data_IF_197014251979
#
_entry.id   IF_197014251979
#
_cell.length_a   1.000
_cell.length_b   1.000
_cell.length_c   1.000
_cell.angle_alpha   90.00
_cell.angle_beta   90.00
_cell.angle_gamma   90.00
#
_symmetry.space_group_name_H-M   'P 1'
#
loop_
_entity.id
_entity.type
_entity.pdbx_description
1 polymer ?
#
# COMPACT_ATOMS: atom_id res chain seq x y z
N UNK A 1 22.94 12.27 2.12
CA UNK A 1 23.20 12.15 0.81
C UNK A 1 22.83 12.85 0.01
N UNK A 2 23.55 13.22 -0.91
CA UNK A 2 23.46 14.35 -1.91
C UNK A 2 22.24 14.07 -3.23
N UNK A 3 21.61 15.20 -4.23
CA UNK A 3 20.36 14.52 -4.90
C UNK A 3 21.21 14.07 -5.90
N UNK A 4 22.64 14.14 -5.97
CA UNK A 4 23.42 13.19 -7.14
C UNK A 4 23.25 11.79 -6.97
N UNK A 5 23.56 11.42 -5.41
CA UNK A 5 23.45 9.63 -5.22
C UNK A 5 21.90 9.67 -5.20
N UNK A 6 21.15 10.35 -4.53
CA UNK A 6 19.93 9.74 -4.92
C UNK A 6 19.39 9.47 -6.38
N UNK A 7 19.41 10.55 -7.13
CA UNK A 7 19.91 9.99 -8.33
C UNK A 7 20.33 8.36 -9.04
N UNK A 8 21.41 8.51 -8.98
CA UNK A 8 22.53 7.24 -8.95
C UNK A 8 21.42 6.46 -8.32
N UNK A 9 20.68 6.05 -6.91
CA UNK A 9 20.11 5.22 -6.52
C UNK A 9 18.68 4.95 -7.62
N UNK A 10 18.11 5.29 -7.61
CA UNK A 10 16.98 5.60 -8.23
C UNK A 10 17.09 5.35 -9.99
N UNK A 11 18.05 5.47 -10.73
CA UNK A 11 19.16 4.86 -12.34
C UNK A 11 18.95 3.61 -11.69
N UNK A 12 19.62 2.94 -10.44
CA UNK A 12 20.06 1.35 -10.05
C UNK A 12 18.89 0.90 -10.02
N UNK A 13 17.27 1.26 -9.54
CA UNK A 13 16.28 0.74 -9.43
C UNK A 13 15.42 0.62 -10.35
N UNK A 14 16.03 1.79 -11.59
CA UNK A 14 14.58 1.62 -12.60
C UNK A 14 15.52 0.55 -13.66
N UNK A 15 16.68 0.40 -13.34
CA UNK A 15 17.38 -0.92 -14.29
C UNK A 15 17.36 -2.29 -13.90
N UNK A 16 17.05 -2.27 -12.17
CA UNK A 16 16.78 -3.46 -11.51
C UNK A 16 15.17 -4.05 -11.62
N UNK A 17 14.73 -2.80 -12.22
CA UNK A 17 12.88 -3.26 -13.00
C UNK A 17 12.77 -3.40 -13.96
N UNK A 18 12.56 -4.77 -14.07
CA UNK A 18 12.07 -5.62 -15.43
C UNK A 18 10.45 -5.26 -16.61
N UNK A 19 9.88 -4.53 -15.74
CA UNK A 19 8.83 -3.59 -16.49
C UNK A 19 8.73 -2.58 -16.82
N UNK A 20 7.99 -1.74 -17.77
CA UNK A 20 7.56 -0.31 -17.47
C UNK A 20 6.94 -0.01 -16.40
N UNK A 21 5.77 -1.19 -16.04
CA UNK A 21 5.15 -0.76 -15.39
C UNK A 21 5.83 -0.67 -13.87
N UNK A 22 6.50 -1.29 -13.04
CA UNK A 22 7.43 -1.35 -12.80
C UNK A 22 8.50 -0.31 -12.42
N UNK A 23 8.91 -0.19 -13.15
CA UNK A 23 9.59 1.19 -13.66
C UNK A 23 8.97 2.39 -13.20
N UNK A 24 7.75 2.75 -13.55
CA UNK A 24 6.69 3.72 -13.55
C UNK A 24 6.28 3.76 -11.93
N UNK A 25 6.46 2.38 -11.58
CA UNK A 25 6.37 2.66 -9.87
C UNK A 25 7.09 2.84 -8.88
N UNK A 26 8.14 2.97 -9.49
CA UNK A 26 9.33 3.29 -8.82
C UNK A 26 9.61 4.96 -8.98
N UNK A 27 9.45 5.57 -10.29
CA UNK A 27 9.16 6.88 -10.51
C UNK A 27 7.76 7.08 -9.53
N UNK A 28 6.92 7.07 -9.50
CA UNK A 28 5.68 7.25 -8.50
C UNK A 28 5.95 7.28 -7.40
N UNK A 29 6.97 6.22 -6.46
CA UNK A 29 7.18 6.17 -5.40
C UNK A 29 8.48 7.74 -5.09
N UNK A 30 9.28 7.54 -5.88
CA UNK A 30 10.01 8.79 -5.95
C UNK A 30 9.53 10.05 -6.32
N UNK A 31 8.62 10.14 -6.28
CA UNK A 31 7.98 11.63 -6.32
C UNK A 31 8.46 12.89 -5.90
N UNK A 32 8.50 12.76 -4.77
CA UNK A 32 9.36 13.90 -4.17
C UNK A 32 10.63 14.48 -4.68
N UNK A 33 11.57 13.09 -5.12
CA UNK A 33 12.96 13.52 -5.84
C UNK A 33 12.59 14.15 -6.90
N UNK A 34 11.97 13.54 -7.97
CA UNK A 34 11.62 14.42 -9.14
C UNK A 34 10.96 15.66 -9.37
N UNK A 35 10.30 16.00 -8.05
CA UNK A 35 9.99 17.58 -8.22
C UNK A 35 11.19 18.38 -8.09
N UNK A 36 12.05 17.45 -7.70
CA UNK A 36 13.44 18.75 -6.90
C UNK A 36 14.39 18.23 -8.40
N UNK A 37 14.22 17.77 -9.38
CA UNK A 37 14.87 17.46 -10.40
C UNK A 37 15.08 18.42 -11.83
N UNK A 38 15.99 18.75 -11.87
CA UNK A 38 16.07 20.06 -13.17
C UNK A 38 14.87 19.37 -14.61
N UNK A 39 14.44 20.02 -15.05
CA UNK A 39 13.63 19.57 -16.35
C UNK A 39 15.08 18.39 -17.11
N UNK A 40 15.98 18.92 -17.42
CA UNK A 40 17.25 18.27 -18.13
C UNK A 40 17.60 17.04 -17.39
N UNK A 41 17.34 17.04 -16.47
CA UNK A 41 17.77 15.75 -15.50
C UNK A 41 16.65 14.53 -15.46
N UNK A 42 15.46 14.81 -15.75
CA UNK A 42 13.69 14.51 -15.81
C UNK A 42 13.87 13.88 -17.65
N UNK A 43 14.65 14.77 -17.99
CA UNK A 43 14.62 14.28 -19.75
C UNK A 43 15.44 12.87 -19.79
N UNK A 44 16.84 13.37 -18.88
CA UNK A 44 17.89 11.75 -18.91
C UNK A 44 17.23 10.61 -18.13
N UNK A 45 16.09 11.28 -16.72
CA UNK A 45 15.62 10.13 -15.91
C UNK A 45 14.61 9.17 -16.99
N UNK A 46 13.97 9.83 -17.82
CA UNK A 46 12.80 9.20 -19.11
C UNK A 46 13.83 8.35 -19.69
N UNK A 47 14.58 8.96 -20.40
CA UNK A 47 15.57 8.06 -21.20
C UNK A 47 16.26 6.79 -20.62
N UNK A 48 16.39 7.06 -19.49
CA UNK A 48 17.12 6.03 -18.52
C UNK A 48 16.41 4.73 -17.89
N UNK A 49 14.46 5.47 -17.96
CA UNK A 49 13.55 4.30 -17.68
C UNK A 49 13.26 3.76 -18.83
N UNK A 50 13.50 4.11 -20.13
CA UNK A 50 13.29 3.47 -21.37
C UNK A 50 11.86 2.89 -22.04
N UNK A 51 11.24 3.48 -21.55
CA UNK A 51 9.67 2.96 -21.65
C UNK A 51 9.17 4.34 -22.40
N UNK A 52 7.84 3.55 -23.26
CA UNK A 52 7.18 5.29 -23.75
C UNK A 52 6.49 5.99 -23.08
N UNK A 53 6.18 7.53 -23.06
CA UNK A 53 5.42 7.96 -21.86
C UNK A 53 6.32 8.24 -20.68
N UNK A 54 7.82 8.27 -20.67
CA UNK A 54 8.33 8.10 -19.13
C UNK A 54 8.57 9.45 -19.04
N UNK A 55 8.63 10.21 -20.00
CA UNK A 55 9.16 11.84 -19.75
C UNK A 55 7.68 12.67 -19.51
N UNK A 56 6.63 12.40 -20.23
CA UNK A 56 5.28 12.70 -19.25
C UNK A 56 4.76 12.39 -18.06
N UNK A 57 4.87 11.42 -17.56
CA UNK A 57 5.64 10.69 -16.47
C UNK A 57 5.61 11.51 -15.30
N UNK A 58 7.02 11.55 -15.85
CA UNK A 58 8.15 12.40 -15.19
C UNK A 58 7.49 14.08 -14.67
N UNK A 59 7.09 14.50 -15.73
CA UNK A 59 6.23 16.06 -16.24
C UNK A 59 5.60 16.34 -14.95
N UNK A 60 4.24 15.40 -15.10
CA UNK A 60 2.87 14.90 -14.73
C UNK A 60 3.46 14.69 -12.96
N UNK A 61 4.18 14.21 -12.42
CA UNK A 61 5.27 14.19 -11.35
C UNK A 61 5.64 15.33 -10.74
N UNK A 62 6.40 15.97 -11.35
CA UNK A 62 7.25 16.93 -11.45
C UNK A 62 5.97 18.66 -11.34
N UNK A 63 4.88 18.15 -11.53
CA UNK A 63 3.51 19.70 -11.84
C UNK A 63 3.25 19.77 -10.06
N UNK A 64 3.47 21.29 -9.89
CA UNK A 64 3.24 21.63 -8.46
C UNK A 64 1.92 21.94 -8.14
N UNK A 65 0.65 22.08 -8.92
CA UNK A 65 -0.55 22.00 -8.73
C UNK A 65 -1.27 21.33 -10.17
N UNK A 66 -2.37 20.33 -8.89
CA UNK A 66 -3.28 19.10 -9.91
C UNK A 66 -2.34 18.37 -10.73
N UNK A 67 -1.07 17.60 -10.21
CA UNK A 67 -0.84 16.29 -10.46
C UNK A 67 -1.17 15.33 -10.07
N UNK A 68 -1.47 14.28 -11.08
CA UNK A 68 -2.28 13.22 -9.82
C UNK A 68 -1.31 12.74 -8.77
N UNK A 69 -2.32 12.45 -7.44
CA UNK A 69 -1.47 11.68 -6.75
C UNK A 69 -0.50 10.74 -6.85
N UNK A 70 0.64 10.85 -6.15
CA UNK A 70 1.52 9.81 -6.23
C UNK A 70 0.77 8.23 -5.67
N UNK A 71 -0.37 8.48 -4.27
CA UNK A 71 -1.03 7.16 -4.12
C UNK A 71 -2.34 6.96 -5.64
N UNK A 72 -2.54 7.92 -6.18
CA UNK A 72 -3.73 7.60 -7.26
C UNK A 72 -2.87 6.79 -8.40
N UNK A 73 -1.50 7.38 -9.06
CA UNK A 73 -1.25 6.66 -9.80
C UNK A 73 -0.64 5.27 -9.47
N UNK A 74 -0.24 5.07 -8.27
CA UNK A 74 0.42 4.17 -7.59
C UNK A 74 -0.76 2.88 -7.74
N UNK A 75 -1.99 3.02 -7.05
CA UNK A 75 -3.22 2.54 -7.61
C UNK A 75 -3.89 2.41 -8.54
N UNK A 76 -3.43 3.25 -9.68
CA UNK A 76 -3.68 3.09 -11.26
C UNK A 76 -2.58 1.89 -11.95
N UNK A 77 -1.60 2.13 -11.60
CA UNK A 77 -0.22 1.17 -11.90
C UNK A 77 -0.27 0.04 -11.56
N UNK A 78 -0.98 -0.62 -10.39
CA UNK A 78 -1.95 -1.51 -10.07
C UNK A 78 -2.88 -1.98 -10.70
N UNK A 79 -3.51 -1.26 -11.11
CA UNK A 79 -4.67 -1.88 -11.97
C UNK A 79 -4.30 -2.32 -13.61
N UNK A 80 -2.92 -1.66 -14.03
CA UNK A 80 -2.47 -1.39 -15.04
C UNK A 80 -1.43 -3.22 -15.45
N UNK A 81 -0.77 -3.89 -13.69
CA UNK A 81 -0.53 -4.88 -13.53
C UNK A 81 -1.12 -6.09 -14.42
N UNK A 82 -2.42 -6.04 -13.94
CA UNK A 82 -3.58 -7.20 -13.91
C UNK A 82 -4.10 -7.01 -15.90
N UNK A 83 -3.70 -6.00 -16.73
CA UNK A 83 -4.25 -5.68 -17.74
C UNK A 83 -3.00 -5.70 -19.05
N UNK A 84 -1.71 -5.64 -18.63
CA UNK A 84 -0.88 -5.78 -19.65
C UNK A 84 -0.30 -4.63 -19.70
N UNK A 85 1.53 -4.74 -20.24
CA UNK A 85 1.73 -3.59 -20.97
C UNK A 85 1.36 -2.78 -21.97
N UNK A 86 0.79 -2.97 -22.61
CA UNK A 86 -0.08 -2.34 -24.08
C UNK A 86 -1.05 -1.36 -24.29
N UNK A 87 -1.49 -1.08 -22.89
CA UNK A 87 -2.16 -0.43 -22.92
C UNK A 87 -1.73 0.93 -22.42
N UNK A 88 -0.08 0.61 -21.26
CA UNK A 88 0.41 1.77 -20.19
C UNK A 88 0.19 3.35 -21.38
N UNK A 89 0.78 3.49 -22.93
CA UNK A 89 1.18 4.78 -23.20
C UNK A 89 -0.17 5.26 -23.58
N UNK A 90 -1.18 4.32 -24.00
CA UNK A 90 -2.42 4.97 -24.29
C UNK A 90 -3.44 5.51 -22.88
N UNK A 91 -2.87 5.28 -21.79
CA UNK A 91 -3.23 5.61 -20.58
C UNK A 91 -2.76 6.77 -20.23
N UNK A 92 -1.24 6.29 -20.17
CA UNK A 92 -0.17 8.06 -19.93
C UNK A 92 -1.11 9.05 -21.13
N UNK A 93 -1.04 8.76 -22.00
CA UNK A 93 -1.66 9.77 -23.27
C UNK A 93 -3.41 10.49 -22.66
N UNK A 94 -4.11 9.68 -21.88
CA UNK A 94 -4.97 9.96 -21.77
C UNK A 94 -4.99 11.05 -20.01
N UNK A 95 -4.26 10.29 -19.42
CA UNK A 95 -3.93 11.46 -18.27
C UNK A 95 -2.94 12.98 -18.55
N UNK A 96 -2.42 13.17 -19.71
CA UNK A 96 -2.23 14.82 -20.29
C UNK A 96 -3.37 15.32 -20.21
N UNK A 97 -4.84 14.98 -20.95
CA UNK A 97 -5.75 15.58 -20.76
C UNK A 97 -6.67 15.71 -19.53
N UNK A 98 -6.67 17.09 -19.43
CA UNK A 98 -7.63 17.20 -17.79
C UNK A 98 -8.95 16.18 -17.57
N UNK A 99 -9.59 16.25 -18.56
CA UNK A 99 -10.84 15.73 -18.74
C UNK A 99 -10.60 14.09 -18.42
N UNK A 100 -10.39 13.96 -19.51
CA UNK A 100 -9.46 12.23 -19.72
C UNK A 100 -9.15 11.59 -18.40
N UNK A 101 -8.15 12.59 -17.85
CA UNK A 101 -7.54 12.26 -16.33
C UNK A 101 -8.93 11.93 -15.45
N UNK A 102 -9.24 12.59 -14.96
CA UNK A 102 -10.55 12.92 -14.29
C UNK A 102 -11.24 11.33 -14.74
N UNK A 103 -11.88 11.24 -15.44
CA UNK A 103 -12.76 10.06 -16.00
C UNK A 103 -11.80 8.72 -15.75
N UNK A 104 -10.61 8.77 -16.47
CA UNK A 104 -9.67 7.37 -15.80
C UNK A 104 -9.43 7.52 -14.24
N UNK A 105 -9.48 8.56 -13.09
CA UNK A 105 -9.23 8.62 -12.05
C UNK A 105 -10.36 7.91 -11.45
N UNK A 106 -12.04 8.59 -11.97
CA UNK A 106 -12.78 8.46 -11.56
C UNK A 106 -13.25 7.19 -11.90
N UNK A 107 -13.28 6.55 -12.96
CA UNK A 107 -12.62 4.87 -13.09
C UNK A 107 -11.97 4.12 -12.38
N UNK A 108 -10.95 4.42 -11.95
CA UNK A 108 -10.30 3.64 -11.16
C UNK A 108 -10.81 3.88 -9.61
N UNK A 109 -11.32 4.41 -9.03
CA UNK A 109 -11.99 4.97 -8.11
C UNK A 109 -13.22 4.18 -7.83
N UNK A 110 -14.06 3.82 -9.03
CA UNK A 110 -15.10 2.84 -9.40
C UNK A 110 -14.67 1.47 -9.46
N UNK A 111 -13.82 1.64 -10.10
CA UNK A 111 -13.06 -0.38 -10.11
C UNK A 111 -13.09 -0.93 -8.96
N UNK A 112 -12.41 0.05 -8.03
CA UNK A 112 -12.45 -0.55 -6.69
C UNK A 112 -13.15 -0.30 -5.72
N UNK A 113 -14.14 0.47 -5.89
CA UNK A 113 -15.67 0.17 -5.64
C UNK A 113 -16.36 -1.14 -5.23
N UNK A 114 -16.16 -1.00 -6.49
CA UNK A 114 -17.23 -2.07 -7.50
C UNK A 114 -16.45 -3.39 -6.73
N UNK A 115 -14.85 -3.56 -6.73
CA UNK A 115 -14.24 -4.80 -6.54
C UNK A 115 -14.27 -5.25 -4.87
N UNK A 116 -15.01 -3.87 -3.91
CA UNK A 116 -15.10 -3.90 -2.60
C UNK A 116 -16.62 -3.84 -2.09
N UNK A 117 -17.64 -3.96 -3.60
CA UNK A 117 -18.89 -4.10 -2.91
C UNK A 117 -19.02 -5.61 -2.85
N UNK A 118 -19.48 -6.48 -1.84
CA UNK A 118 -20.12 -7.51 -2.11
C UNK A 118 -21.09 -7.79 -2.82
N UNK A 119 -20.83 -8.73 -3.73
CA UNK A 119 -22.00 -9.25 -4.13
C UNK A 119 -23.15 -9.48 -3.58
N UNK A 120 -24.02 -8.22 -3.24
CA UNK A 120 -25.39 -8.19 -2.62
C UNK A 120 -26.25 -10.07 -3.47
N UNK A 121 -26.08 -10.94 -2.97
CA UNK A 121 -27.02 -11.86 -3.27
C UNK A 121 -28.25 -11.69 -3.50
N UNK A 122 -28.65 -11.18 -4.51
CA UNK A 122 -30.27 -11.31 -4.80
C UNK A 122 -31.22 -12.27 -3.95
N UNK A 123 -31.30 -12.24 -3.03
CA UNK A 123 -32.56 -13.06 -2.02
C UNK A 123 -33.87 -12.19 -2.51
N UNK A 124 -34.19 -12.38 -3.52
CA UNK A 124 -35.51 -11.92 -3.69
C UNK A 124 -36.24 -13.15 -2.65
N UNK A 125 -36.80 -12.85 -1.73
CA UNK A 125 -38.18 -13.97 -1.07
C UNK A 125 -38.74 -12.75 -0.27
N UNK A 126 -40.25 -12.60 -0.58
CA UNK A 126 -40.84 -11.53 -0.05
C UNK A 126 -41.44 -11.68 1.55
N UNK A 127 -41.62 -10.37 2.22
CA UNK A 127 -42.36 -9.96 2.85
C UNK A 127 -43.46 -9.25 2.99
N UNK A 128 -44.23 -9.07 2.59
CA UNK A 128 -45.25 -7.93 2.22
C UNK A 128 -45.32 -8.06 4.20
N UNK A 129 -45.98 -7.19 4.91
CA UNK A 129 -46.64 -7.02 6.11
C UNK A 129 -46.38 -5.02 7.12
N UNK A 130 -47.43 -4.76 7.49
CA UNK A 130 -47.55 -3.86 7.02
C UNK A 130 -47.40 -2.47 7.92
N UNK A 131 -47.36 -1.24 7.92
CA UNK A 131 -46.67 0.17 8.33
C UNK A 131 -47.97 0.43 9.91
N UNK A 132 -47.57 0.33 10.32
CA UNK A 132 -48.36 0.62 11.91
C UNK A 132 -47.31 1.81 12.45
N UNK A 133 -47.80 2.98 12.71
CA UNK A 133 -47.83 4.42 13.19
C UNK A 133 -47.44 4.00 14.17
N UNK A 134 -46.29 4.91 14.18
CA UNK A 134 -45.64 5.63 15.42
C UNK A 134 -45.28 7.31 15.43
N UNK A 135 -46.59 7.48 16.43
CA UNK A 135 -47.19 9.14 17.23
C UNK A 135 -45.99 10.01 17.37
N UNK A 136 -46.14 11.59 16.75
CA UNK A 136 -44.47 12.28 16.61
C UNK A 136 -44.52 12.76 18.30
N UNK A 137 -44.60 12.67 19.39
CA UNK A 137 -44.04 13.57 20.42
C UNK A 137 -43.05 14.61 20.16
N UNK A 138 -43.35 15.77 20.04
CA UNK A 138 -42.71 16.86 20.16
C UNK A 138 -41.58 17.26 21.38
N UNK A 139 -40.31 17.28 21.24
CA UNK A 139 -39.33 17.34 22.17
C UNK A 139 -39.39 18.97 22.19
N UNK A 140 -39.79 20.00 23.29
CA UNK A 140 -38.89 21.21 23.27
C UNK A 140 -37.28 21.04 23.28
N UNK A 141 -36.26 22.36 22.27
CA UNK A 141 -34.70 22.41 22.33
C UNK A 141 -34.82 22.72 23.80
N UNK A 142 -34.37 22.46 24.35
CA UNK A 142 -33.11 22.71 25.82
C UNK A 142 -32.01 23.99 25.06
N UNK A 143 -31.69 25.27 25.73
CA UNK A 143 -31.13 26.31 25.26
C UNK A 143 -29.91 26.12 25.34
N UNK A 144 -29.37 26.14 24.10
CA UNK A 144 -27.70 25.89 23.76
C UNK A 144 -26.76 26.90 24.54
N UNK A 145 -25.71 26.44 25.47
CA UNK A 145 -25.00 26.96 26.56
C UNK A 145 -23.54 27.39 25.43
N UNK A 146 -23.36 28.74 25.35
CA UNK A 146 -22.21 28.99 24.44
C UNK A 146 -20.86 28.42 25.12
N UNK A 147 -20.02 28.11 24.39
CA UNK A 147 -18.99 27.96 25.13
C UNK A 147 -18.13 29.14 25.26
N UNK A 148 -17.66 29.40 26.53
CA UNK A 148 -16.71 30.85 26.48
C UNK A 148 -15.56 30.93 25.52
N UNK A 149 -14.91 32.11 24.84
CA UNK A 149 -14.01 32.52 24.36
C UNK A 149 -12.42 32.13 25.82
N UNK A 150 -11.71 31.20 24.77
CA UNK A 150 -10.62 30.89 25.15
C UNK A 150 -9.72 32.17 25.07
N UNK A 151 -9.25 32.71 25.95
CA UNK A 151 -8.32 33.42 25.35
C UNK A 151 -6.83 33.02 25.11
N UNK A 152 -6.34 33.51 23.61
CA UNK A 152 -5.41 33.16 23.08
C UNK A 152 -4.40 33.63 23.83
N UNK A 153 -3.56 33.04 24.51
CA UNK A 153 -2.25 33.49 24.85
C UNK A 153 -1.38 33.53 23.97
N UNK A 154 -0.83 34.70 23.27
CA UNK A 154 0.08 34.81 21.98
C UNK A 154 1.56 34.75 22.93
N UNK A 155 2.07 33.50 22.78
CA UNK A 155 3.44 33.13 22.85
C UNK A 155 4.27 33.65 22.10
N UNK A 156 5.20 34.65 21.88
CA UNK A 156 6.18 35.16 20.85
C UNK A 156 7.30 34.70 21.39
N UNK A 157 7.37 33.22 20.60
CA UNK A 157 8.68 32.55 20.42
C UNK A 157 9.68 33.31 19.88
N UNK A 158 10.67 33.89 20.15
CA UNK A 158 11.68 34.48 20.06
C UNK A 158 12.92 33.70 19.48
N UNK A 159 12.98 33.45 17.86
CA UNK A 159 13.57 32.62 17.55
C UNK A 159 15.41 33.41 17.59
N UNK A 160 16.52 32.79 17.44
CA UNK A 160 17.66 33.05 17.58
C UNK A 160 18.34 33.19 16.21
N UNK A 161 18.73 34.04 15.58
CA UNK A 161 19.20 34.45 14.18
C UNK A 161 20.80 33.98 14.55
N UNK A 162 20.95 33.23 13.85
CA UNK A 162 22.59 32.50 13.72
C UNK A 162 22.78 32.92 12.74
N UNK A 163 23.80 33.84 12.68
CA UNK A 163 24.77 33.72 11.37
C UNK A 163 25.60 32.40 10.45
N UNK A 164 25.41 32.46 9.40
CA UNK A 164 25.93 31.00 8.78
C UNK A 164 27.55 31.65 8.67
N UNK A 165 28.80 30.94 8.85
CA UNK A 165 29.86 30.66 8.75
C UNK A 165 30.20 30.62 6.98
N UNK A 166 31.27 31.35 6.59
CA UNK A 166 31.31 31.31 5.28
C UNK A 166 32.38 29.75 4.94
N UNK A 167 31.37 28.75 4.36
CA UNK A 167 32.00 27.97 3.83
C UNK A 167 33.00 27.68 2.73
N UNK A 168 34.32 27.60 2.66
CA UNK A 168 35.78 27.46 1.94
C UNK A 168 35.15 25.88 0.86
N UNK A 169 34.96 26.01 0.01
CA UNK A 169 34.83 24.68 -0.68
C UNK A 169 36.92 24.93 -1.92
N UNK A 170 37.03 23.63 -1.10
CA UNK A 170 38.10 23.52 -1.91
C UNK A 170 37.97 22.36 -3.30
N UNK A 171 38.58 23.03 -4.07
CA UNK A 171 38.45 22.35 -5.87
C UNK A 171 38.76 20.87 -5.21
N UNK A 172 37.87 19.88 -5.75
CA UNK A 172 38.76 18.52 -5.97
C UNK A 172 39.66 18.15 -7.82
N UNK A 173 41.39 18.20 -7.63
CA UNK A 173 42.24 17.67 -8.74
C UNK A 173 41.97 16.83 -9.40
N UNK A 174 41.81 16.54 -10.72
CA UNK A 174 41.02 16.21 -11.79
C UNK A 174 42.29 15.24 -12.16
N UNK A 175 42.47 14.06 -11.72
CA UNK A 175 43.64 13.17 -12.75
C UNK A 175 42.52 12.48 -13.49
N UNK A 176 43.67 12.95 -14.99
CA UNK A 176 43.16 12.45 -16.22
C UNK A 176 43.62 11.21 -16.23
N UNK A 177 42.79 10.06 -16.48
CA UNK A 177 42.96 8.80 -17.01
C UNK A 177 42.61 8.85 -18.35
N UNK A 178 43.83 8.41 -19.44
CA UNK A 178 43.84 7.71 -20.25
C UNK A 178 42.81 6.66 -21.09
N UNK A 179 41.99 6.25 -21.76
CA UNK A 179 41.29 5.14 -22.36
C UNK A 179 41.82 4.30 -22.85
N UNK A 180 42.50 3.11 -22.28
CA UNK A 180 43.00 1.89 -22.98
C UNK A 180 41.70 0.90 -23.58
N UNK A 181 42.30 0.71 -25.00
CA UNK A 181 41.60 0.29 -26.36
C UNK A 181 40.64 -1.03 -25.76
N UNK A 182 39.62 -0.83 -26.58
CA UNK A 182 38.44 -1.95 -26.69
C UNK A 182 39.08 -2.95 -27.56
N UNK A 183 38.83 -4.28 -27.25
CA UNK A 183 38.86 -5.83 -27.56
C UNK A 183 38.45 -5.98 -28.92
N UNK A 184 38.46 -5.90 -30.42
CA UNK A 184 38.13 -6.63 -31.17
C UNK A 184 37.05 -7.99 -30.86
N UNK A 185 35.87 -7.78 -30.94
CA UNK A 185 35.01 -9.39 -30.84
C UNK A 185 35.10 -9.81 -31.87
N UNK A 186 35.78 -10.99 -31.97
CA UNK A 186 35.57 -11.61 -33.48
C UNK A 186 34.71 -12.50 -33.60
N UNK A 187 33.67 -11.77 -34.17
CA UNK A 187 32.32 -13.26 -34.39
C UNK A 187 32.19 -14.14 -34.94
N UNK A 188 32.36 -15.13 -34.19
CA UNK A 188 32.53 -16.61 -34.78
C UNK A 188 30.94 -17.05 -35.52
N UNK A 189 30.99 -17.76 -36.38
CA UNK A 189 29.97 -17.94 -37.39
C UNK A 189 28.52 -19.19 -36.71
N UNK A 190 27.72 -18.28 -37.11
CA UNK A 190 26.56 -19.63 -36.52
C UNK A 190 26.09 -20.59 -36.72
N UNK A 191 26.36 -22.08 -36.29
CA UNK A 191 26.08 -23.22 -37.10
C UNK A 191 24.40 -23.52 -36.73
N UNK A 192 23.95 -24.49 -37.69
CA UNK A 192 22.75 -24.55 -38.51
C UNK A 192 21.36 -25.03 -37.28
N UNK A 193 20.67 -24.41 -36.89
CA UNK A 193 19.63 -24.78 -35.79
C UNK A 193 19.07 -26.46 -35.72
N UNK A 194 18.84 -27.21 -35.26
CA UNK A 194 18.31 -28.35 -35.74
C UNK A 194 16.64 -28.38 -35.58
N UNK A 195 16.01 -28.96 -36.91
CA UNK A 195 14.48 -28.77 -36.71
C UNK A 195 13.78 -28.78 -35.71
N UNK A 196 12.75 -27.86 -35.15
CA UNK A 196 12.07 -28.11 -34.22
C UNK A 196 10.55 -28.71 -35.07
N UNK A 197 10.64 -29.87 -34.54
CA UNK A 197 9.29 -30.63 -34.75
C UNK A 197 8.28 -30.25 -33.51
N UNK A 198 7.21 -29.55 -34.46
CA UNK A 198 6.15 -29.51 -33.90
C UNK A 198 5.09 -30.21 -33.49
N UNK A 199 5.71 -30.23 -32.05
CA UNK A 199 4.69 -30.99 -30.95
C UNK A 199 3.75 -30.59 -30.55
N UNK A 200 2.24 -31.25 -30.73
CA UNK A 200 0.94 -30.94 -30.56
C UNK A 200 0.51 -30.14 -28.86
N UNK A 201 -0.44 -29.59 -28.89
CA UNK A 201 -0.69 -28.40 -27.38
C UNK A 201 -1.26 -29.86 -26.57
N UNK A 202 -0.04 -30.34 -25.82
CA UNK A 202 -1.09 -31.04 -24.11
C UNK A 202 -1.56 -29.74 -23.70
N UNK A 203 -2.84 -29.61 -23.62
CA UNK A 203 -3.69 -29.40 -22.77
C UNK A 203 -3.12 -30.32 -21.23
N UNK A 204 -1.85 -29.53 -20.34
CA UNK A 204 -1.94 -29.68 -19.22
C UNK A 204 -2.79 -29.02 -18.47
N UNK A 205 -3.94 -29.74 -18.16
CA UNK A 205 -4.75 -29.42 -16.89
C UNK A 205 -3.73 -28.94 -15.66
N UNK A 206 -3.15 -28.16 -15.11
CA UNK A 206 -2.13 -27.68 -14.02
C UNK A 206 -3.29 -27.53 -12.46
N UNK A 207 -3.82 -28.80 -12.15
CA UNK A 207 -4.27 -28.90 -11.06
C UNK A 207 -3.48 -27.51 -10.22
N UNK A 208 -4.34 -26.77 -9.95
CA UNK A 208 -4.19 -25.40 -9.35
C UNK A 208 -3.59 -25.34 -7.97
N UNK A 209 -4.32 -26.66 -7.39
CA UNK A 209 -4.50 -26.79 -5.66
C UNK A 209 -4.26 -27.20 -4.25
N UNK A 210 -2.26 -27.33 -4.69
CA UNK A 210 -1.44 -27.64 -3.74
C UNK A 210 -0.29 -26.58 -3.81
N UNK A 211 -0.90 -25.10 -3.74
CA UNK A 211 0.09 -24.34 -3.19
C UNK A 211 0.11 -24.84 -1.71
N UNK A 212 1.28 -25.25 -1.28
CA UNK A 212 1.85 -25.79 -0.08
C UNK A 212 1.42 -24.73 1.06
N UNK A 213 0.23 -25.28 2.08
CA UNK A 213 0.45 -24.62 3.30
C UNK A 213 1.97 -24.19 3.73
N UNK A 214 2.18 -23.42 4.15
CA UNK A 214 3.44 -22.83 4.81
C UNK A 214 2.89 -22.70 6.35
N UNK A 215 3.59 -23.51 7.02
CA UNK A 215 3.83 -23.59 8.60
C UNK A 215 4.18 -22.11 9.22
N UNK A 216 3.98 -21.42 9.87
CA UNK A 216 4.04 -20.13 10.54
C UNK A 216 5.39 -20.34 11.42
N UNK A 217 5.58 -21.07 11.91
CA UNK A 217 6.59 -21.83 12.83
C UNK A 217 8.09 -21.36 11.58
N UNK A 218 7.79 -21.76 10.70
CA UNK A 218 8.75 -21.40 9.29
C UNK A 218 8.72 -20.14 8.99
N UNK A 219 7.92 -19.50 8.77
CA UNK A 219 7.90 -18.28 8.35
C UNK A 219 8.77 -17.40 9.53
N UNK A 220 8.54 -17.85 10.53
CA UNK A 220 8.98 -17.12 11.99
C UNK A 220 10.46 -17.05 11.95
N UNK A 221 11.28 -18.48 11.05
CA UNK A 221 12.82 -17.97 11.07
C UNK A 221 13.35 -17.38 10.06
N UNK A 222 12.26 -17.62 8.81
CA UNK A 222 12.47 -16.51 7.96
C UNK A 222 12.34 -15.52 7.93
N UNK A 223 11.14 -14.69 8.83
CA UNK A 223 11.39 -13.24 8.91
C UNK A 223 12.37 -13.07 9.89
N UNK A 224 12.50 -14.16 10.87
CA UNK A 224 14.14 -13.32 11.87
C UNK A 224 15.39 -12.91 11.33
N UNK A 225 15.36 -13.78 10.03
CA UNK A 225 16.80 -13.66 9.23
C UNK A 225 16.61 -12.41 8.52
N UNK A 226 15.61 -12.04 7.81
CA UNK A 226 15.58 -10.47 7.30
C UNK A 226 16.32 -9.23 8.06
N UNK A 227 17.15 -9.03 7.53
CA UNK A 227 17.99 -7.53 8.48
C UNK A 227 17.10 -6.32 8.93
N UNK A 228 16.17 -5.87 7.17
CA UNK A 228 15.14 -4.99 7.46
C UNK A 228 14.12 -5.44 8.21
N UNK A 229 13.30 -4.13 9.06
CA UNK A 229 11.76 -4.30 9.33
C UNK A 229 10.75 -4.13 8.38
N UNK A 230 10.97 -3.56 6.78
CA UNK A 230 10.03 -3.05 6.33
C UNK A 230 10.15 -4.91 5.31
N UNK A 231 11.30 -5.49 4.83
CA UNK A 231 11.09 -6.71 4.57
C UNK A 231 10.48 -7.45 4.99
N UNK A 232 10.70 -8.14 6.52
CA UNK A 232 9.98 -8.30 7.18
C UNK A 232 8.90 -8.74 7.04
N UNK A 233 7.59 -7.41 7.05
CA UNK A 233 6.47 -7.18 6.90
C UNK A 233 5.56 -7.31 5.34
N UNK A 234 6.77 -6.76 4.53
CA UNK A 234 6.57 -7.53 2.88
C UNK A 234 6.63 -9.05 3.04
N UNK A 235 7.37 -9.67 3.07
CA UNK A 235 7.55 -11.03 3.48
C UNK A 235 6.02 -11.81 4.30
N UNK A 236 5.97 -10.98 5.20
CA UNK A 236 4.56 -11.65 6.14
C UNK A 236 3.60 -11.81 5.22
N UNK A 237 3.23 -10.16 4.42
CA UNK A 237 2.18 -10.20 3.59
C UNK A 237 1.94 -10.85 2.27
N UNK A 238 3.34 -11.41 1.81
CA UNK A 238 3.43 -12.45 1.14
C UNK A 238 3.00 -13.87 1.22
N UNK A 239 3.54 -14.21 2.46
CA UNK A 239 3.18 -15.50 3.28
C UNK A 239 2.40 -15.29 3.45
N UNK A 240 1.05 -14.60 3.95
CA UNK A 240 -0.26 -14.29 4.72
C UNK A 240 -1.14 -15.50 3.55
N UNK A 241 -1.41 -15.26 2.18
CA UNK A 241 -2.48 -15.97 1.51
C UNK A 241 -2.30 -17.74 1.39
N UNK A 242 -0.84 -17.83 2.19
CA UNK A 242 -0.43 -19.66 1.99
C UNK A 242 -0.51 -19.94 3.33
N UNK A 243 -1.03 -19.21 4.65
CA UNK A 243 -0.58 -19.09 6.11
C UNK A 243 -1.77 -20.64 6.27
N UNK A 244 -1.93 -21.71 6.35
CA UNK A 244 -3.00 -22.08 7.09
C UNK A 244 -4.07 -21.49 8.10
N UNK A 245 -5.34 -22.23 8.24
CA UNK A 245 -5.99 -21.91 8.59
C UNK A 245 -5.97 -21.95 10.48
N UNK A 246 -5.08 -23.11 10.77
CA UNK A 246 -4.65 -23.82 11.83
C UNK A 246 -3.48 -23.54 12.83
N UNK A 247 -2.91 -22.01 12.29
CA UNK A 247 -1.89 -21.88 13.24
C UNK A 247 -1.80 -21.71 14.59
N UNK A 248 -1.38 -22.44 15.32
CA UNK A 248 -1.48 -22.69 16.57
C UNK A 248 -0.07 -21.82 16.95
N UNK A 249 0.71 -20.82 15.83
CA UNK A 249 2.01 -20.12 16.17
C UNK A 249 1.90 -18.59 15.90
N UNK A 250 0.73 -18.36 15.99
CA UNK A 250 0.21 -16.70 15.18
C UNK A 250 0.82 -16.20 16.26
N UNK A 251 0.37 -15.75 17.60
CA UNK A 251 0.93 -15.63 18.91
C UNK A 251 2.68 -14.94 18.90
N UNK A 252 3.25 -16.38 17.92
CA UNK A 252 5.10 -16.35 17.94
C UNK A 252 4.95 -15.44 17.19
N UNK A 253 4.52 -15.36 15.63
CA UNK A 253 4.27 -14.42 15.02
C UNK A 253 4.78 -13.25 14.99
N UNK A 254 3.23 -12.81 15.35
CA UNK A 254 3.58 -10.88 16.14
C UNK A 254 4.22 -10.68 17.14
N UNK A 255 4.62 -11.69 17.78
CA UNK A 255 5.78 -11.17 18.94
C UNK A 255 6.97 -11.19 17.99
N UNK A 256 7.62 -12.10 17.10
CA UNK A 256 8.76 -11.91 16.82
C UNK A 256 8.79 -9.80 16.09
N UNK A 257 7.55 -9.36 15.70
CA UNK A 257 7.86 -7.78 15.54
C UNK A 257 7.97 -7.05 17.23
N UNK A 258 8.55 -5.96 16.99
CA UNK A 258 8.86 -5.31 17.75
C UNK A 258 7.74 -4.47 18.13
N UNK A 259 7.43 -4.42 19.52
CA UNK A 259 6.28 -3.29 19.94
C UNK A 259 5.92 -2.19 19.21
N UNK A 260 4.79 -1.71 19.32
CA UNK A 260 4.21 -0.79 18.49
C UNK A 260 4.01 -0.60 16.87
N UNK A 261 4.45 0.42 15.96
CA UNK A 261 4.03 0.54 14.75
C UNK A 261 4.16 -1.14 13.88
N UNK A 262 5.03 -1.80 14.25
CA UNK A 262 5.41 -3.30 13.02
C UNK A 262 4.65 -4.22 14.08
N UNK A 263 4.56 -4.74 14.80
CA UNK A 263 3.38 -5.51 15.63
C UNK A 263 2.02 -4.74 15.21
N UNK A 264 1.70 -4.13 15.29
CA UNK A 264 0.20 -3.54 15.23
C UNK A 264 0.15 -3.84 13.16
N UNK A 265 1.54 -3.42 12.44
CA UNK A 265 1.08 -3.86 10.99
C UNK A 265 1.01 -5.25 10.65
N UNK A 266 1.92 -6.38 11.00
CA UNK A 266 1.55 -7.63 11.62
C UNK A 266 0.13 -8.00 11.78
N UNK A 267 -0.01 -7.45 12.61
CA UNK A 267 -1.68 -8.48 13.59
C UNK A 267 -2.62 -7.60 12.06
N UNK A 268 -2.25 -6.42 11.54
CA UNK A 268 -3.23 -5.85 10.73
C UNK A 268 -3.55 -6.79 10.19
N UNK A 269 -2.41 -7.08 8.89
CA UNK A 269 -2.13 -7.87 8.20
C UNK A 269 -3.00 -9.21 8.22
N UNK A 270 -2.63 -9.95 9.21
CA UNK A 270 -3.69 -11.43 9.65
C UNK A 270 -4.83 -11.50 9.68
N UNK A 271 -5.13 -9.73 10.68
CA UNK A 271 -7.08 -9.83 10.85
C UNK A 271 -7.27 -9.48 9.24
N UNK A 272 -7.23 -9.01 8.05
CA UNK A 272 -7.27 -8.59 7.04
C UNK A 272 -7.72 -10.11 6.17
N UNK A 273 -6.47 -10.63 6.56
CA UNK A 273 -6.44 -12.36 5.85
C UNK A 273 -7.21 -13.43 6.40
N UNK A 274 -7.99 -13.23 7.00
CA UNK A 274 -9.25 -14.36 7.89
C UNK A 274 -8.18 -15.03 9.04
N UNK A 275 -6.90 -14.29 9.26
CA UNK A 275 -6.19 -14.96 10.62
C UNK A 275 -6.10 -14.24 12.14
N UNK A 276 -6.31 -14.71 13.02
CA UNK A 276 -7.20 -16.20 12.98
C UNK A 276 -8.15 -16.63 12.62
N UNK A 277 -8.65 -17.89 12.46
CA UNK A 277 -9.76 -18.09 12.08
C UNK A 277 -11.07 -17.95 12.71
N UNK A 278 -10.72 -17.94 14.36
CA UNK A 278 -11.14 -18.02 15.50
C UNK A 278 -11.40 -16.65 16.32
N UNK A 279 -12.41 -15.89 16.17
CA UNK A 279 -12.62 -14.42 16.70
C UNK A 279 -12.07 -14.36 18.38
N UNK A 280 -12.21 -15.51 19.03
CA UNK A 280 -11.58 -15.49 20.43
C UNK A 280 -10.64 -15.29 20.38
N UNK A 281 -9.49 -15.76 19.41
CA UNK A 281 -8.18 -16.13 19.61
C UNK A 281 -7.07 -14.50 18.54
N UNK A 282 -8.39 -14.16 17.76
CA UNK A 282 -7.90 -12.91 17.52
C UNK A 282 -8.17 -11.71 18.63
N UNK A 283 -9.11 -11.71 19.27
CA UNK A 283 -9.13 -10.90 20.62
C UNK A 283 -8.41 -11.32 21.33
N UNK A 284 -7.47 -12.67 21.55
CA UNK A 284 -6.26 -13.05 22.58
C UNK A 284 -4.96 -12.24 21.70
N UNK A 285 -4.82 -12.70 20.79
CA UNK A 285 -3.58 -11.62 19.45
C UNK A 285 -3.64 -10.04 20.29
N UNK A 286 -4.95 -9.51 19.88
CA UNK A 286 -5.42 -7.61 20.11
C UNK A 286 -5.06 -7.74 21.96
N UNK A 287 -5.72 -8.62 22.80
CA UNK A 287 -5.76 -7.96 24.09
C UNK A 287 -3.84 -8.17 24.81
N UNK A 288 -2.83 -8.82 23.94
CA UNK A 288 -1.15 -8.41 24.06
C UNK A 288 -0.72 -7.48 23.05
N UNK A 289 -1.77 -6.74 22.66
CA UNK A 289 -0.75 -5.15 22.49
C UNK A 289 -0.83 -4.64 23.63
N UNK A 290 0.86 -4.00 23.80
CA UNK A 290 0.93 -3.36 24.89
C UNK A 290 -0.14 -1.43 24.68
N UNK A 291 -0.07 -0.89 23.69
CA UNK A 291 -0.97 0.44 23.20
C UNK A 291 -2.41 0.16 23.02
N UNK A 292 -2.93 0.74 23.98
CA UNK A 292 -4.80 1.29 24.06
C UNK A 292 -4.78 1.69 22.43
N UNK A 293 -4.00 2.39 21.45
CA UNK A 293 -4.00 2.82 20.05
C UNK A 293 -3.88 1.47 19.00
N UNK A 294 -3.80 0.56 19.74
CA UNK A 294 -2.76 -0.45 18.72
C UNK A 294 -4.06 -1.52 18.76
N UNK A 295 -4.75 -1.47 20.16
CA UNK A 295 -5.81 -2.54 19.98
C UNK A 295 -7.18 -1.48 19.29
N UNK A 296 -7.14 -0.44 19.23
CA UNK A 296 -8.48 -0.11 18.84
C UNK A 296 -8.20 -0.02 17.56
N UNK A 297 -7.20 -0.03 16.87
CA UNK A 297 -6.89 -0.26 15.60
C UNK A 297 -7.23 -1.57 14.87
N UNK A 298 -6.95 -2.58 15.79
CA UNK A 298 -7.37 -3.95 15.47
C UNK A 298 -8.88 -4.63 15.74
N UNK A 299 -9.17 -4.19 16.20
CA UNK A 299 -10.53 -3.97 16.82
C UNK A 299 -11.87 -3.66 16.15
N UNK A 300 -11.01 -2.55 15.31
CA UNK A 300 -12.00 -1.95 14.38
C UNK A 300 -11.82 -2.54 12.63
N UNK A 301 -11.14 -3.68 12.50
CA UNK A 301 -10.88 -4.31 11.53
C UNK A 301 -11.39 -5.59 12.03
N UNK A 302 -11.72 -5.80 12.83
CA UNK A 302 -12.98 -6.82 13.32
C UNK A 302 -14.32 -6.39 13.55
N UNK A 303 -14.72 -5.01 13.51
CA UNK A 303 -15.47 -4.28 13.69
C UNK A 303 -16.12 -4.85 11.91
N UNK A 304 -15.00 -4.06 11.51
CA UNK A 304 -15.99 -3.66 9.85
C UNK A 304 -15.74 -4.66 9.39
N UNK A 305 -15.52 -6.27 9.42
CA UNK A 305 -15.66 -7.16 9.18
C UNK A 305 -17.16 -8.26 9.51
N UNK A 306 -17.92 -7.11 10.46
CA UNK A 306 -19.11 -8.03 10.99
C UNK A 306 -18.52 -9.11 12.29
N UNK A 307 -17.25 -9.44 12.54
CA UNK A 307 -16.62 -10.66 12.93
C UNK A 307 -17.40 -10.81 14.66
N UNK A 308 -17.23 -9.49 14.95
CA UNK A 308 -17.80 -9.28 17.10
C UNK A 308 -19.35 -9.26 16.65
N UNK A 309 -19.29 -10.17 17.62
CA UNK A 309 -21.02 -10.96 17.86
C UNK A 309 -20.68 -11.22 19.28
N UNK A 310 -22.62 -11.29 20.20
CA UNK A 310 -22.76 -11.54 21.32
C UNK A 310 -21.54 -11.39 22.21
N UNK A 311 -20.76 -12.65 22.92
CA UNK A 311 -20.02 -12.32 23.68
C UNK A 311 -18.34 -12.10 23.14
N UNK A 312 -18.12 -12.32 22.03
CA UNK A 312 -17.01 -11.49 21.20
C UNK A 312 -17.36 -10.34 21.05
N UNK A 313 -18.07 -9.37 21.05
CA UNK A 313 -18.61 -8.32 21.22
C UNK A 313 -18.48 -7.46 22.53
N UNK A 314 -18.95 -8.02 23.55
CA UNK A 314 -18.77 -7.71 24.78
C UNK A 314 -17.45 -7.65 25.45
N UNK A 315 -16.81 -8.38 25.01
CA UNK A 315 -15.10 -9.17 25.13
C UNK A 315 -14.46 -7.59 24.64
N UNK A 316 -14.67 -7.54 23.22
CA UNK A 316 -14.00 -6.55 22.99
C UNK A 316 -14.48 -5.06 23.14
N UNK A 317 -15.45 -4.90 23.74
CA UNK A 317 -15.96 -3.90 24.58
C UNK A 317 -15.69 -3.47 25.62
N UNK A 318 -14.94 -4.91 26.75
CA UNK A 318 -14.15 -4.21 27.49
C UNK A 318 -12.64 -3.74 27.68
N UNK A 319 -12.00 -4.15 26.20
CA UNK A 319 -10.96 -3.46 25.49
C UNK A 319 -10.57 -1.98 24.92
N UNK A 320 -11.71 -1.08 25.31
CA UNK A 320 -12.00 -0.43 24.70
C UNK A 320 -12.32 1.08 25.35
N UNK A 321 -11.35 1.68 25.54
CA UNK A 321 -11.78 3.24 26.38
C UNK A 321 -12.25 4.26 25.20
N UNK A 322 -12.30 3.84 24.11
CA UNK A 322 -12.85 4.92 23.06
C UNK A 322 -14.60 5.43 22.85
N UNK A 323 -15.34 5.52 23.09
CA UNK A 323 -16.54 6.32 22.65
C UNK A 323 -16.90 6.13 21.91
N UNK A 324 -16.03 6.38 20.71
CA UNK A 324 -16.43 5.87 19.17
C UNK A 324 -16.60 4.73 18.61
N UNK A 325 -15.13 3.84 19.09
CA UNK A 325 -15.47 2.87 18.49
C UNK A 325 -16.26 1.73 19.38
N UNK A 326 -16.65 2.24 20.53
CA UNK A 326 -17.49 1.27 21.45
C UNK A 326 -18.71 1.58 20.40
N UNK A 327 -19.34 3.24 20.16
CA UNK A 327 -20.54 3.15 19.46
C UNK A 327 -20.65 2.62 18.18
N UNK A 328 -19.09 2.45 17.06
CA UNK A 328 -19.52 1.71 16.21
C UNK A 328 -19.73 0.01 16.05
N UNK A 329 -19.12 -0.32 17.26
CA UNK A 329 -19.24 -2.28 17.70
C UNK A 329 -20.77 -2.00 17.90
N UNK A 330 -21.13 -1.56 18.49
CA UNK A 330 -22.55 -1.73 19.45
C UNK A 330 -23.84 -1.20 18.33
N UNK A 331 -23.31 -0.27 17.20
CA UNK A 331 -24.03 -0.24 15.73
C UNK A 331 -24.11 -1.24 14.59
N UNK A 332 -22.83 -2.42 15.07
CA UNK A 332 -22.26 -3.25 13.83
C UNK A 332 -22.80 -4.42 14.20
N UNK A 333 -23.19 -4.55 15.55
CA UNK A 333 -23.46 -5.78 16.69
C UNK A 333 -24.70 -5.84 16.39
N UNK A 334 -25.70 -6.64 15.74
CA UNK A 334 -27.32 -6.96 16.02
C UNK A 334 -27.65 -7.41 17.28
N UNK A 335 -28.47 -6.66 17.96
CA UNK A 335 -29.05 -7.52 19.15
C UNK A 335 -29.44 -8.60 18.95
N UNK A 336 -29.57 -9.74 18.87
CA UNK A 336 -30.12 -10.62 19.13
C UNK A 336 -31.05 -11.26 20.33
#
# INVERSE_FOLDING_TARGET
MGLSDQLAAMVFELRGAGSPVAKAKALARAWRMVRRLSPTDRIALAEEAGFEGAEDLLESLAAKKGGVAPALMLQFLNSLRDRGTEELSGVMAGLRDPETRDQILMRGADAVAEAFVPEETEDEDGLDGPADLIDAVAAEPEPQTQPSAIDRVQTTFSEPVVEPAPVVFRAPETDNVVPEKTPEIVRDKPEPFPAVTESAPVEAEIESDERGTIDAAFLVEDLEAETSMLDRLLCLREAVPALGTAGRDLGRLVESFPNGWARRRALTALLEAGLPAGVGDALDLIAGLERPVDRRWCLGILADRGDLLGAEAERALEMIESPTLRRRILRETPRG
#
